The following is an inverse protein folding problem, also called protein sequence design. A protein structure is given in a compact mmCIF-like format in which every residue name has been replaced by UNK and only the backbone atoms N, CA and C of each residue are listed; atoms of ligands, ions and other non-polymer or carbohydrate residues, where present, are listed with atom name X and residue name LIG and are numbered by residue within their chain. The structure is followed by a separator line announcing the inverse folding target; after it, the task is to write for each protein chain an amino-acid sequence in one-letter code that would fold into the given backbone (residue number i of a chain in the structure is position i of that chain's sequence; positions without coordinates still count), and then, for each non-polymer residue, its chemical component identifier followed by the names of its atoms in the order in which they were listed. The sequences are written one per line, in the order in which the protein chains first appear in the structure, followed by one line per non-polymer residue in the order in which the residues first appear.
data_IF_505758736048
#
_entry.id   IF_505758736048
#
_cell.length_a   1.000
_cell.length_b   1.000
_cell.length_c   1.000
_cell.angle_alpha   90.00
_cell.angle_beta   90.00
_cell.angle_gamma   90.00
#
_symmetry.space_group_name_H-M   'P 1'
#
loop_
_entity.id
_entity.type
_entity.pdbx_description
1 polymer ?
#
# COMPACT_ATOMS: atom_id res chain seq x y z
N UNK A 1 -1.00 -10.75 -9.50
CA UNK A 1 -0.79 -11.15 -10.30
C UNK A 1 0.24 -12.78 -9.58
N UNK A 2 0.29 -14.15 -9.61
CA UNK A 2 1.26 -14.62 -8.72
C UNK A 2 2.93 -14.44 -9.02
N UNK A 3 3.27 -14.15 -8.25
CA UNK A 3 4.63 -14.25 -8.49
C UNK A 3 5.39 -15.67 -8.57
N UNK A 4 5.03 -16.33 -9.73
CA UNK A 4 6.11 -17.38 -10.46
C UNK A 4 7.03 -16.98 -11.25
N UNK A 5 7.99 -18.19 -11.55
CA UNK A 5 9.03 -17.99 -12.62
C UNK A 5 8.44 -17.69 -13.93
N UNK A 6 7.88 -17.97 -13.78
CA UNK A 6 7.03 -17.78 -15.75
C UNK A 6 6.35 -16.31 -15.72
N UNK A 7 5.98 -15.83 -14.82
CA UNK A 7 5.60 -14.84 -14.52
C UNK A 7 6.23 -13.61 -15.17
N UNK A 8 5.50 -12.87 -16.09
CA UNK A 8 6.48 -11.29 -16.91
C UNK A 8 6.65 -10.28 -15.64
N UNK A 9 7.57 -9.99 -14.94
CA UNK A 9 8.19 -9.45 -14.06
C UNK A 9 9.45 -9.02 -14.76
N UNK A 10 9.31 -7.62 -14.96
CA UNK A 10 10.35 -6.61 -15.55
C UNK A 10 11.20 -6.64 -14.37
N UNK A 11 12.55 -6.93 -14.28
CA UNK A 11 13.38 -6.23 -13.20
C UNK A 11 13.52 -7.26 -12.00
N UNK A 12 13.15 -8.54 -12.45
CA UNK A 12 13.37 -9.64 -11.15
C UNK A 12 14.86 -10.09 -11.46
N UNK A 13 15.65 -10.39 -10.32
CA UNK A 13 17.32 -10.95 -10.87
C UNK A 13 16.20 -12.59 -11.00
N UNK A 14 17.20 -13.15 -11.95
CA UNK A 14 17.04 -14.22 -12.24
C UNK A 14 17.76 -15.64 -11.97
N UNK A 15 18.40 -16.20 -12.52
CA UNK A 15 19.58 -17.37 -11.86
C UNK A 15 20.85 -16.65 -12.05
N UNK A 16 21.09 -15.43 -12.74
CA UNK A 16 22.61 -14.76 -12.77
C UNK A 16 22.08 -13.51 -12.19
N UNK A 17 23.27 -12.88 -11.61
CA UNK A 17 23.01 -11.46 -10.98
C UNK A 17 22.35 -10.39 -11.59
N UNK A 18 21.51 -9.96 -11.16
CA UNK A 18 20.81 -8.59 -13.02
C UNK A 18 21.92 -7.23 -12.76
N UNK A 19 22.53 -7.10 -13.83
CA UNK A 19 23.21 -6.24 -13.93
C UNK A 19 22.03 -4.68 -14.63
N UNK A 20 22.50 -3.66 -13.50
CA UNK A 20 21.41 -2.62 -14.44
C UNK A 20 21.84 -1.71 -15.17
N UNK A 21 20.77 -0.65 -15.61
CA UNK A 21 20.95 -0.06 -16.24
C UNK A 21 21.33 1.29 -15.98
N UNK A 22 21.57 2.14 -17.06
CA UNK A 22 21.94 3.59 -16.31
C UNK A 22 21.29 4.12 -15.32
N UNK A 23 19.96 4.37 -16.02
CA UNK A 23 19.31 5.01 -15.51
C UNK A 23 18.63 4.99 -14.21
N UNK A 24 18.54 3.30 -13.69
CA UNK A 24 18.30 2.18 -12.40
C UNK A 24 19.59 2.54 -11.57
N UNK A 25 20.83 3.08 -12.05
CA UNK A 25 21.49 3.42 -10.98
C UNK A 25 21.31 5.21 -10.33
N UNK A 26 20.65 6.05 -11.13
CA UNK A 26 20.19 7.36 -11.02
C UNK A 26 18.98 7.11 -10.13
N UNK A 27 18.20 6.42 -10.40
CA UNK A 27 17.08 6.10 -9.34
C UNK A 27 17.32 5.83 -8.14
N UNK A 28 18.54 4.69 -7.98
CA UNK A 28 19.03 4.10 -6.97
C UNK A 28 19.85 5.62 -5.87
N UNK A 29 20.49 6.19 -6.61
CA UNK A 29 20.98 7.47 -6.18
C UNK A 29 19.97 8.51 -5.12
N UNK A 30 18.52 9.03 -6.75
CA UNK A 30 17.73 9.39 -5.49
C UNK A 30 17.15 8.83 -4.63
N UNK A 31 16.48 7.55 -4.36
CA UNK A 31 15.81 7.52 -3.23
C UNK A 31 17.07 6.89 -2.70
N UNK A 32 18.36 7.11 -2.40
CA UNK A 32 18.79 7.37 -1.26
C UNK A 32 19.71 8.50 -0.88
N UNK A 33 19.33 9.56 -1.49
CA UNK A 33 19.31 11.09 -1.08
C UNK A 33 17.89 11.46 -0.45
N UNK A 34 17.04 10.89 -1.14
CA UNK A 34 15.27 11.06 -0.22
C UNK A 34 15.45 10.84 1.08
N UNK A 35 16.33 9.60 1.01
CA UNK A 35 16.37 8.83 2.36
C UNK A 35 16.74 10.21 3.58
N UNK A 36 17.73 10.56 3.50
CA UNK A 36 18.70 11.76 3.90
C UNK A 36 18.01 12.97 4.30
N UNK A 37 17.53 13.54 3.16
CA UNK A 37 17.19 14.97 2.85
C UNK A 37 15.88 14.77 3.98
N UNK A 38 15.74 16.01 4.94
CA UNK A 38 13.89 16.05 5.98
C UNK A 38 13.35 17.42 4.89
N UNK A 39 14.04 18.01 4.26
CA UNK A 39 13.35 19.05 3.73
C UNK A 39 11.92 18.83 2.96
N UNK A 40 11.20 19.39 2.89
CA UNK A 40 10.24 19.14 2.34
C UNK A 40 9.84 19.42 0.63
N UNK A 41 10.46 20.51 0.34
CA UNK A 41 10.45 20.95 -1.56
C UNK A 41 11.59 20.28 -1.86
N UNK A 42 13.16 20.10 -1.19
CA UNK A 42 13.71 19.14 -1.79
C UNK A 42 13.84 17.42 -2.56
N UNK A 43 12.75 16.88 -1.33
CA UNK A 43 11.68 15.57 -1.59
C UNK A 43 11.04 15.71 -2.54
N UNK A 44 10.65 17.00 -2.65
CA UNK A 44 9.48 17.09 -3.87
C UNK A 44 10.04 16.97 -5.00
N UNK A 45 10.85 17.63 -5.19
CA UNK A 45 12.00 17.77 -6.11
C UNK A 45 12.29 16.63 -6.15
N UNK A 46 13.14 15.63 -5.42
CA UNK A 46 13.77 14.18 -6.13
C UNK A 46 12.67 13.51 -6.37
N UNK A 47 11.16 13.40 -5.81
CA UNK A 47 10.31 12.71 -6.15
C UNK A 47 9.85 13.26 -7.33
N UNK A 48 9.67 14.56 -8.01
CA UNK A 48 9.81 14.92 -9.79
C UNK A 48 10.40 14.07 -10.56
N UNK A 49 12.10 14.21 -10.26
CA UNK A 49 13.25 14.24 -11.11
C UNK A 49 12.73 12.49 -11.30
N UNK A 50 12.49 11.90 -10.19
CA UNK A 50 12.44 10.26 -9.88
C UNK A 50 11.54 10.30 -11.17
N UNK A 51 9.97 10.53 -11.13
CA UNK A 51 9.05 10.19 -12.14
C UNK A 51 9.18 10.49 -13.28
N UNK A 52 10.15 11.56 -13.63
CA UNK A 52 10.81 12.03 -14.74
C UNK A 52 11.15 10.81 -15.61
N UNK A 53 12.43 10.56 -15.00
CA UNK A 53 13.14 9.34 -15.00
C UNK A 53 12.06 7.83 -15.33
N UNK A 54 11.36 7.76 -14.62
CA UNK A 54 11.02 6.36 -14.58
C UNK A 54 10.11 6.46 -15.85
N UNK A 55 9.46 7.53 -15.92
CA UNK A 55 8.21 7.36 -17.07
C UNK A 55 9.00 7.37 -18.21
N UNK A 56 9.93 8.53 -18.33
CA UNK A 56 10.78 8.65 -19.48
C UNK A 56 11.24 7.29 -20.14
N UNK A 57 11.83 6.53 -19.36
CA UNK A 57 12.27 5.28 -19.49
C UNK A 57 11.39 3.71 -19.67
N UNK A 58 9.94 4.05 -19.31
CA UNK A 58 9.03 3.08 -19.56
C UNK A 58 9.15 2.29 -18.56
N UNK A 59 9.97 2.43 -17.26
CA UNK A 59 10.06 1.14 -16.36
C UNK A 59 9.02 0.41 -15.53
N UNK A 60 7.83 0.95 -15.84
CA UNK A 60 6.51 0.07 -15.71
C UNK A 60 6.15 0.25 -16.67
N UNK A 61 4.95 0.21 -17.10
CA UNK A 61 3.61 -0.24 -18.22
C UNK A 61 2.49 0.04 -17.16
N UNK A 62 2.36 1.02 -16.43
CA UNK A 62 1.05 1.52 -16.26
C UNK A 62 -0.36 1.52 -17.38
N UNK A 63 -0.80 0.14 -16.99
CA UNK A 63 -2.21 -0.48 -17.51
C UNK A 63 -3.52 0.81 -17.15
N UNK A 64 -3.84 1.07 -15.99
CA UNK A 64 -4.74 1.77 -15.41
C UNK A 64 -5.17 2.60 -13.87
N UNK A 65 -5.14 3.33 -13.61
CA UNK A 65 -5.29 4.00 -12.11
C UNK A 65 -6.86 3.76 -11.83
N UNK A 66 -6.99 3.00 -10.77
CA UNK A 66 -8.03 2.71 -10.00
C UNK A 66 -8.25 3.72 -8.69
N UNK A 67 -9.57 4.17 -8.58
CA UNK A 67 -9.93 4.66 -7.14
C UNK A 67 -11.22 3.71 -6.20
N UNK A 68 -10.41 3.07 -5.37
CA UNK A 68 -11.58 2.49 -4.68
C UNK A 68 -12.18 2.85 -3.68
N UNK A 69 -13.37 2.31 -3.80
CA UNK A 69 -14.33 2.57 -2.63
C UNK A 69 -14.35 2.30 -1.66
N UNK A 70 -14.69 2.32 0.00
CA UNK A 70 -14.73 1.61 0.83
C UNK A 70 -16.23 1.33 1.16
N UNK A 71 -16.45 -0.19 1.28
CA UNK A 71 -17.80 -0.25 1.05
C UNK A 71 -18.24 -0.53 2.54
N UNK A 72 -18.63 -0.08 3.65
CA UNK A 72 -19.40 0.16 4.66
C UNK A 72 -20.73 -0.67 5.41
N UNK A 73 -20.80 -1.13 6.46
CA UNK A 73 -22.14 -1.29 6.65
C UNK A 73 -22.43 0.38 7.54
N UNK A 74 -23.62 1.03 6.82
CA UNK A 74 -24.23 2.00 7.49
C UNK A 74 -24.64 1.74 9.27
N UNK A 75 -24.29 0.33 10.01
CA UNK A 75 -24.44 0.59 11.35
C UNK A 75 -23.11 0.92 12.17
N UNK A 76 -21.68 0.96 11.18
CA UNK A 76 -20.64 1.12 12.29
C UNK A 76 -20.43 2.10 12.10
N UNK A 77 -19.67 2.85 13.26
CA UNK A 77 -19.56 3.82 13.46
C UNK A 77 -17.98 4.14 13.71
N UNK A 78 -17.35 5.15 13.80
CA UNK A 78 -16.27 6.00 14.50
C UNK A 78 -15.26 5.78 12.96
N UNK A 79 -15.70 5.48 11.97
CA UNK A 79 -15.18 5.79 10.87
C UNK A 79 -14.80 7.55 10.00
N UNK A 80 -13.19 7.50 10.15
CA UNK A 80 -13.24 8.77 9.74
C UNK A 80 -13.81 9.16 7.51
N UNK A 81 -14.79 9.99 7.38
CA UNK A 81 -14.63 10.44 6.49
C UNK A 81 -13.18 10.76 5.61
N UNK A 82 -13.72 9.93 4.50
CA UNK A 82 -12.48 10.16 3.40
C UNK A 82 -11.37 9.51 3.66
N UNK A 83 -11.11 8.43 4.44
CA UNK A 83 -10.27 7.44 4.63
C UNK A 83 -9.54 6.93 3.57
N UNK A 84 -8.69 6.98 2.94
CA UNK A 84 -8.25 6.21 1.67
C UNK A 84 -8.66 4.63 1.90
N UNK A 85 -8.59 3.58 0.95
CA UNK A 85 -8.50 2.37 0.80
C UNK A 85 -7.38 2.15 1.16
N UNK A 86 -6.12 2.18 0.23
CA UNK A 86 -5.16 2.29 0.77
C UNK A 86 -4.16 3.54 0.07
N UNK A 87 -3.01 3.89 1.52
CA UNK A 87 -2.26 5.10 1.30
C UNK A 87 -0.87 4.65 2.30
N UNK A 88 -0.91 4.33 2.97
CA UNK A 88 0.26 3.68 3.89
C UNK A 88 0.18 2.31 4.44
N UNK A 89 -1.08 1.69 4.53
CA UNK A 89 -1.55 0.42 4.65
C UNK A 89 -3.07 0.40 4.36
N UNK A 90 -3.54 -1.11 3.88
CA UNK A 90 -4.92 -1.02 3.84
C UNK A 90 -5.74 -0.65 4.99
N UNK A 91 -7.01 -0.13 4.67
CA UNK A 91 -7.91 0.60 5.17
C UNK A 91 -7.78 -0.02 6.35
N UNK A 92 -8.20 -1.47 6.54
CA UNK A 92 -8.25 -1.69 7.86
C UNK A 92 -7.37 -1.32 9.14
N UNK A 93 -6.41 -0.83 8.89
CA UNK A 93 -5.42 -0.74 9.93
C UNK A 93 -5.05 0.70 9.83
N UNK A 94 -6.15 1.19 8.85
CA UNK A 94 -6.18 3.30 8.78
C UNK A 94 -7.53 3.66 9.74
N UNK A 95 -8.47 2.84 9.84
CA UNK A 95 -9.52 2.73 10.53
C UNK A 95 -9.53 2.47 11.59
N UNK A 96 -8.63 1.63 12.36
CA UNK A 96 -8.27 1.44 13.53
C UNK A 96 -9.35 0.44 14.09
N UNK A 97 -9.72 -0.81 13.89
CA UNK A 97 -10.68 -1.91 13.64
C UNK A 97 -11.05 -1.99 15.11
N UNK A 98 -10.14 -1.79 16.06
CA UNK A 98 -10.50 -1.81 17.39
C UNK A 98 -11.19 -0.54 17.92
N UNK A 99 -11.29 0.54 17.70
CA UNK A 99 -12.03 1.63 18.15
C UNK A 99 -13.08 1.83 17.54
N UNK A 100 -13.88 0.68 16.27
CA UNK A 100 -15.01 0.71 15.74
C UNK A 100 -16.22 0.14 16.37
N UNK A 101 -17.44 1.08 16.62
CA UNK A 101 -18.27 0.35 17.37
C UNK A 101 -19.79 0.57 16.68
N UNK A 102 -20.97 -0.41 16.99
CA UNK A 102 -22.17 -0.01 16.29
C UNK A 102 -23.19 -0.12 17.78
N UNK A 103 -24.27 1.08 17.45
CA UNK A 103 -25.15 1.09 18.61
C UNK A 103 -26.09 -0.14 19.11
N UNK A 104 -26.44 -0.04 20.33
CA UNK A 104 -26.76 -1.34 20.83
C UNK A 104 -27.89 -1.59 20.02
N UNK A 105 -28.55 -0.89 19.67
CA UNK A 105 -30.27 -1.21 18.88
C UNK A 105 -30.52 -1.91 17.47
N UNK A 106 -28.99 -1.69 16.73
CA UNK A 106 -28.64 -2.21 15.58
C UNK A 106 -27.39 -3.43 15.23
N UNK A 107 -27.07 -3.87 16.86
CA UNK A 107 -26.25 -4.90 17.12
C UNK A 107 -26.78 -6.50 16.34
N UNK A 108 -26.20 -6.79 15.91
CA UNK A 108 -26.77 -8.45 15.10
C UNK A 108 -26.41 -9.76 16.35
N UNK A 109 -26.72 -10.36 16.33
CA UNK A 109 -26.46 -11.57 17.21
C UNK A 109 -24.59 -12.59 16.87
N UNK A 110 -24.11 -12.67 17.77
CA UNK A 110 -23.15 -13.08 17.92
C UNK A 110 -23.08 -14.67 17.52
N UNK A 111 -22.04 -15.38 16.81
CA UNK A 111 -21.98 -17.30 16.56
C UNK A 111 -21.61 -18.13 18.38
N UNK A 112 -21.06 -17.33 19.13
CA UNK A 112 -20.30 -17.52 20.30
C UNK A 112 -20.29 -16.39 21.16
N UNK A 113 -22.00 -16.06 22.23
CA UNK A 113 -21.50 -15.36 23.37
C UNK A 113 -20.89 -15.57 24.20
N UNK A 114 -20.26 -14.85 24.59
CA UNK A 114 -20.54 -15.07 26.21
C UNK A 114 -18.81 -16.24 26.23
N UNK A 115 -17.93 -16.64 25.29
CA UNK A 115 -16.75 -17.72 24.69
C UNK A 115 -15.92 -16.65 24.73
N UNK A 116 -15.16 -17.03 25.34
CA UNK A 116 -13.37 -16.48 25.22
C UNK A 116 -12.79 -18.03 24.69
N UNK A 117 -11.14 -17.18 23.41
CA UNK A 117 -10.43 -18.57 22.99
C UNK A 117 -9.56 -19.23 23.57
N UNK A 118 -9.57 -20.68 23.91
CA UNK A 118 -8.98 -21.80 24.70
C UNK A 118 -8.04 -22.40 23.39
N UNK A 119 -6.60 -22.16 24.38
CA UNK A 119 -5.54 -23.28 23.62
C UNK A 119 -6.03 -24.49 23.09
N UNK A 120 -5.22 -24.52 21.74
CA UNK A 120 -6.20 -26.29 20.93
C UNK A 120 -4.61 -27.05 21.70
N UNK A 121 -5.43 -27.68 22.14
CA UNK A 121 -4.26 -29.15 22.27
C UNK A 121 -3.53 -29.83 21.41
#
# INVERSE_FOLDING_TARGET
APITANGFNPHREGSEPRVLMSFEEDLIDIVQQYRSTFDSAERAALMSEYNQIFTENVYDLGVFVGRYGLGLSNRLQNVTDGTPVFMYQWVEDAILLDTLWTPVDQQLPEIRPNAIPEYGS
#
